data_IF_533202160251
#
_entry.id   IF_533202160251
#
_cell.length_a   1.000
_cell.length_b   1.000
_cell.length_c   1.000
_cell.angle_alpha   90.00
_cell.angle_beta   90.00
_cell.angle_gamma   90.00
#
_symmetry.space_group_name_H-M   'P 1'
#
loop_
_entity.id
_entity.type
_entity.pdbx_description
1 polymer ?
#
# COMPACT_ATOMS: atom_id res chain seq x y z
N UNK A 1 -1.92 12.62 10.41
CA UNK A 1 -1.69 11.05 9.97
C UNK A 1 -0.78 10.94 9.86
N UNK A 2 -0.32 9.48 10.26
CA UNK A 2 1.39 9.18 10.38
C UNK A 2 2.14 9.14 9.28
N UNK A 3 2.99 9.90 9.01
CA UNK A 3 3.75 10.24 8.02
C UNK A 3 4.32 8.67 7.86
N UNK A 4 3.75 8.05 6.72
CA UNK A 4 4.28 6.71 6.11
C UNK A 4 5.62 7.48 5.24
N UNK A 5 6.35 6.47 4.72
CA UNK A 5 7.51 6.38 3.64
C UNK A 5 7.22 5.47 2.98
N UNK A 6 7.54 5.62 1.88
CA UNK A 6 7.96 4.34 1.13
C UNK A 6 8.39 3.17 1.25
N UNK A 7 7.28 1.80 0.83
CA UNK A 7 7.50 0.30 1.89
C UNK A 7 6.99 0.06 3.18
N UNK A 8 6.27 1.62 3.84
CA UNK A 8 5.44 1.35 4.92
C UNK A 8 4.29 0.87 5.03
N UNK A 9 3.88 0.38 5.87
CA UNK A 9 2.07 0.08 5.67
C UNK A 9 1.76 0.27 7.42
N UNK A 10 0.39 0.07 7.68
CA UNK A 10 -0.32 0.18 8.60
C UNK A 10 -0.57 -1.64 8.65
N UNK A 11 -0.10 -2.18 9.93
CA UNK A 11 -0.57 -3.68 9.77
C UNK A 11 -1.24 -3.93 11.25
N UNK A 12 -2.52 -4.36 11.70
CA UNK A 12 -3.45 -4.48 12.21
C UNK A 12 -3.21 -5.78 12.53
N UNK A 13 -3.20 -6.41 14.12
CA UNK A 13 -2.60 -7.97 14.70
C UNK A 13 -4.80 -7.92 15.17
N UNK A 14 -4.83 -9.08 15.09
CA UNK A 14 -6.00 -10.08 15.35
C UNK A 14 -6.67 -8.94 17.01
N UNK A 15 -5.62 -8.67 17.57
CA UNK A 15 -6.01 -8.16 19.23
C UNK A 15 -6.33 -6.65 18.58
N UNK A 16 -6.53 -6.05 17.27
CA UNK A 16 -6.74 -4.97 17.19
C UNK A 16 -5.40 -4.04 17.17
N UNK A 17 -4.55 -4.47 17.55
CA UNK A 17 -2.79 -3.45 17.82
C UNK A 17 -2.68 -2.98 16.38
N UNK A 18 -2.43 -1.72 16.46
CA UNK A 18 -1.57 -0.79 14.71
C UNK A 18 -0.26 -0.54 14.98
N UNK A 19 0.51 -1.20 14.06
CA UNK A 19 1.90 -0.42 13.91
C UNK A 19 2.19 -0.25 12.40
N UNK A 20 3.80 0.07 12.74
CA UNK A 20 4.27 0.68 11.11
C UNK A 20 4.83 -0.80 11.04
N UNK A 21 4.74 -1.06 9.58
CA UNK A 21 5.97 -2.12 9.28
C UNK A 21 6.30 -2.09 7.70
N UNK A 22 7.87 -2.48 7.41
CA UNK A 22 8.29 -1.92 6.75
C UNK A 22 8.75 -3.74 5.75
N UNK A 23 8.28 -3.18 4.46
CA UNK A 23 7.87 -4.10 3.63
C UNK A 23 8.69 -4.18 2.29
N UNK A 24 9.92 -4.84 2.41
CA UNK A 24 10.54 -4.83 1.04
C UNK A 24 10.15 -6.50 0.01
N UNK A 25 9.00 -5.62 -0.58
CA UNK A 25 8.57 -6.92 -2.03
C UNK A 25 9.81 -7.56 -2.77
N UNK A 26 10.08 -8.71 -2.97
CA UNK A 26 10.87 -9.61 -3.52
C UNK A 26 10.02 -9.34 -5.17
N UNK A 27 8.79 -9.34 -4.93
CA UNK A 27 8.00 -9.90 -6.28
C UNK A 27 7.03 -8.81 -6.39
N UNK A 28 7.47 -7.69 -7.80
CA UNK A 28 6.51 -6.93 -8.27
C UNK A 28 4.77 -6.97 -8.06
N UNK A 29 4.37 -7.69 -7.93
CA UNK A 29 2.78 -8.62 -7.69
C UNK A 29 2.12 -8.04 -5.86
N UNK A 30 3.39 -8.28 -5.53
CA UNK A 30 3.15 -7.79 -4.32
C UNK A 30 3.21 -6.24 -3.98
N UNK A 31 4.01 -5.37 -4.66
CA UNK A 31 4.13 -3.99 -4.87
C UNK A 31 2.58 -3.59 -5.26
N UNK A 32 2.17 -4.20 -6.44
CA UNK A 32 0.16 -3.63 -6.77
C UNK A 32 -0.40 -3.98 -6.33
N UNK A 33 -0.21 -5.16 -5.46
CA UNK A 33 -1.34 -5.62 -4.93
C UNK A 33 -1.82 -4.85 -3.59
N UNK A 34 -0.58 -4.11 -2.48
CA UNK A 34 -0.82 -2.81 -1.96
C UNK A 34 -0.69 -1.56 -3.02
N UNK A 35 -0.98 -1.14 -4.14
CA UNK A 35 -1.38 -0.38 -4.17
C UNK A 35 -2.46 1.02 -4.05
N UNK A 36 -2.74 1.52 -3.27
CA UNK A 36 -3.79 2.20 -3.11
C UNK A 36 -4.27 3.79 -3.64
N UNK A 37 -3.14 4.07 -4.62
CA UNK A 37 -3.25 4.91 -5.42
C UNK A 37 -4.80 5.21 -6.27
N UNK A 38 -5.75 5.87 -6.50
CA UNK A 38 -6.97 6.03 -7.25
C UNK A 38 -6.61 5.39 -8.58
N UNK A 39 -7.68 4.48 -9.22
CA UNK A 39 -7.52 4.11 -10.62
C UNK A 39 -7.09 5.06 -11.46
N UNK A 40 -6.04 5.25 -12.05
CA UNK A 40 -5.92 6.18 -13.31
C UNK A 40 -7.27 6.34 -13.95
N UNK A 41 -8.27 7.07 -14.09
CA UNK A 41 -9.26 7.21 -14.83
C UNK A 41 -8.44 7.51 -16.27
N UNK A 42 -8.72 6.17 -16.90
CA UNK A 42 -8.31 6.14 -18.10
C UNK A 42 -9.28 6.80 -19.22
N UNK A 43 -8.95 8.03 -19.41
CA UNK A 43 -9.63 8.53 -20.21
C UNK A 43 -9.44 7.96 -21.83
N UNK A 44 -10.68 7.85 -21.75
CA UNK A 44 -10.93 7.02 -22.95
C UNK A 44 -10.87 7.97 -23.95
N UNK A 45 -10.01 7.09 -24.99
CA UNK A 45 -9.36 7.68 -26.11
C UNK A 45 -10.28 8.06 -26.82
N UNK A 46 -10.66 8.84 -27.58
CA UNK A 46 -11.59 9.44 -28.57
C UNK A 46 -10.68 9.13 -30.04
#
# INVERSE_FOLDING_TARGET
MRDLENGQCLLQDLYGRVGVVQIHPVFEELLHAFDTRPPVQRNEVE
#
